data_IF_056368367923
#
_entry.id   IF_056368367923
#
_cell.length_a   1.000
_cell.length_b   1.000
_cell.length_c   1.000
_cell.angle_alpha   90.00
_cell.angle_beta   90.00
_cell.angle_gamma   90.00
#
_symmetry.space_group_name_H-M   'P 1'
#
loop_
_entity.id
_entity.type
_entity.pdbx_description
1 polymer ?
#
# COMPACT_ATOMS: atom_id res chain seq x y z
N UNK A 1 11.63 -26.63 9.06
CA UNK A 1 11.69 -26.04 7.82
C UNK A 1 12.22 -24.58 7.87
N UNK A 2 13.59 -24.60 7.99
CA UNK A 2 13.80 -22.94 7.91
C UNK A 2 13.76 -22.13 6.38
N UNK A 3 12.43 -21.55 6.27
CA UNK A 3 12.72 -20.23 5.14
C UNK A 3 13.85 -19.89 4.65
N UNK A 4 14.90 -20.22 3.83
CA UNK A 4 15.72 -19.48 3.33
C UNK A 4 15.26 -17.69 2.50
N UNK A 5 15.80 -17.51 3.36
CA UNK A 5 15.45 -15.62 3.76
C UNK A 5 16.34 -15.01 2.24
N UNK A 6 15.39 -14.52 1.27
CA UNK A 6 16.40 -14.28 0.17
C UNK A 6 17.03 -13.15 0.12
N UNK A 7 18.38 -13.08 -0.07
CA UNK A 7 19.41 -11.37 0.18
C UNK A 7 18.95 -10.64 -0.42
N UNK A 8 18.98 -9.20 0.53
CA UNK A 8 18.10 -8.16 -0.79
C UNK A 8 18.79 -8.44 -2.22
N UNK A 9 20.02 -8.70 -2.21
CA UNK A 9 20.92 -8.37 -3.54
C UNK A 9 19.78 -9.00 -4.44
N UNK A 10 19.06 -10.74 -4.56
CA UNK A 10 18.70 -11.81 -5.06
C UNK A 10 17.43 -11.31 -5.10
N UNK A 11 16.82 -10.35 -4.65
CA UNK A 11 15.37 -9.82 -4.71
C UNK A 11 15.71 -8.83 -5.94
N UNK A 12 16.64 -7.92 -5.75
CA UNK A 12 17.06 -7.28 -6.49
C UNK A 12 17.06 -7.68 -8.10
N UNK A 13 17.84 -8.97 -7.70
CA UNK A 13 17.57 -9.67 -9.35
C UNK A 13 16.65 -10.07 -10.10
N UNK A 14 15.51 -10.93 -9.52
CA UNK A 14 14.62 -11.40 -9.57
C UNK A 14 13.44 -9.91 -10.20
N UNK A 15 13.72 -8.79 -9.41
CA UNK A 15 13.00 -7.59 -9.80
C UNK A 15 13.50 -7.41 -10.86
N UNK A 16 14.34 -6.72 -11.65
CA UNK A 16 15.02 -6.85 -12.54
C UNK A 16 14.51 -7.97 -13.88
N UNK A 17 14.76 -8.97 -13.66
CA UNK A 17 13.91 -10.40 -14.54
C UNK A 17 12.66 -9.77 -15.12
N UNK A 18 11.63 -9.19 -14.51
CA UNK A 18 10.20 -8.69 -14.24
C UNK A 18 10.18 -7.52 -15.24
N UNK A 19 10.99 -6.62 -15.34
CA UNK A 19 11.03 -5.44 -16.64
C UNK A 19 10.09 -5.40 -17.71
N UNK A 20 10.76 -6.68 -18.34
CA UNK A 20 9.85 -6.66 -19.36
C UNK A 20 7.99 -7.49 -19.21
N UNK A 21 7.73 -7.48 -18.32
CA UNK A 21 6.80 -8.40 -17.86
C UNK A 21 5.87 -7.60 -17.30
N UNK A 22 5.95 -6.59 -16.94
CA UNK A 22 5.61 -5.69 -16.09
C UNK A 22 4.60 -4.86 -17.20
N UNK A 23 5.39 -3.98 -18.31
CA UNK A 23 4.74 -3.30 -19.30
C UNK A 23 3.66 -3.95 -20.17
N UNK A 24 3.64 -5.29 -20.05
CA UNK A 24 2.12 -6.21 -20.59
C UNK A 24 1.49 -5.98 -19.50
N UNK A 25 0.60 -6.24 -19.83
CA UNK A 25 -0.75 -6.76 -18.50
C UNK A 25 -0.42 -7.74 -17.88
N UNK A 26 0.28 -8.54 -17.95
CA UNK A 26 0.82 -9.60 -17.24
C UNK A 26 0.09 -9.69 -15.62
N UNK A 27 -0.77 -10.18 -14.96
CA UNK A 27 -1.01 -9.86 -13.84
C UNK A 27 -0.43 -10.97 -12.75
N UNK A 28 0.29 -11.69 -13.37
CA UNK A 28 1.14 -12.49 -12.58
C UNK A 28 2.57 -12.18 -12.16
N UNK A 29 3.29 -11.18 -13.39
CA UNK A 29 3.96 -10.97 -13.43
C UNK A 29 3.82 -9.08 -12.04
N UNK A 30 3.09 -8.62 -12.47
CA UNK A 30 2.87 -7.89 -11.31
C UNK A 30 2.47 -8.30 -10.22
N UNK A 31 1.85 -8.85 -9.26
CA UNK A 31 1.79 -9.85 -8.43
C UNK A 31 3.25 -10.10 -7.88
N UNK A 32 4.11 -10.62 -8.90
CA UNK A 32 5.08 -11.05 -8.21
C UNK A 32 6.02 -9.74 -7.73
N UNK A 33 5.99 -8.77 -8.87
CA UNK A 33 6.43 -7.41 -8.65
C UNK A 33 6.06 -7.05 -7.13
N UNK A 34 4.92 -7.08 -6.67
CA UNK A 34 4.47 -6.53 -5.66
C UNK A 34 4.83 -7.52 -4.28
N UNK A 35 5.62 -9.04 -4.72
CA UNK A 35 5.17 -9.44 -3.35
C UNK A 35 7.14 -9.50 -3.30
N UNK A 36 7.99 -9.66 -3.97
CA UNK A 36 9.33 -9.40 -4.38
C UNK A 36 9.52 -7.59 -3.56
N UNK A 37 9.03 -7.11 -4.08
CA UNK A 37 9.04 -5.15 -3.07
C UNK A 37 8.96 -5.21 -1.68
N UNK A 38 7.59 -6.02 -1.31
CA UNK A 38 7.45 -6.20 0.22
C UNK A 38 8.09 -7.04 0.99
N UNK A 39 9.33 -8.24 -0.05
CA UNK A 39 10.48 -9.01 0.49
C UNK A 39 11.35 -7.87 0.73
N UNK A 40 11.59 -7.17 -0.35
CA UNK A 40 12.67 -6.07 -0.42
C UNK A 40 12.81 -5.27 1.14
N UNK A 41 11.51 -4.33 1.10
CA UNK A 41 11.58 -3.51 2.05
C UNK A 41 12.01 -4.54 3.36
N UNK A 42 11.13 -5.56 3.73
CA UNK A 42 10.82 -6.17 5.21
C UNK A 42 12.73 -6.72 5.15
N UNK A 43 13.54 -7.00 4.25
CA UNK A 43 14.92 -7.16 4.70
C UNK A 43 15.88 -6.29 4.52
N UNK A 44 15.96 -4.97 3.99
CA UNK A 44 16.71 -3.94 3.93
C UNK A 44 16.15 -2.80 5.22
N UNK A 45 14.74 -2.68 5.60
CA UNK A 45 14.19 -1.43 6.64
C UNK A 45 14.61 -2.00 8.36
N UNK A 46 14.81 -0.84 8.71
CA UNK A 46 15.41 -0.58 10.25
C UNK A 46 14.12 -1.66 10.70
N UNK A 47 14.34 -2.55 11.85
CA UNK A 47 13.23 -3.51 12.92
C UNK A 47 12.48 -2.09 13.28
N UNK A 48 12.91 -1.18 14.01
CA UNK A 48 11.90 0.09 14.41
C UNK A 48 11.28 0.82 13.17
N UNK A 49 11.18 0.89 12.41
CA UNK A 49 10.86 1.46 11.28
C UNK A 49 9.39 0.74 11.05
N UNK A 50 9.42 -0.98 11.29
CA UNK A 50 8.73 -1.94 10.96
C UNK A 50 8.02 -2.09 12.08
N UNK A 51 8.36 -1.99 13.37
CA UNK A 51 7.70 -1.90 14.66
C UNK A 51 6.77 -1.02 14.52
N UNK A 52 7.16 0.32 14.02
CA UNK A 52 5.81 1.51 14.28
C UNK A 52 5.13 1.57 13.49
N UNK A 53 5.34 0.90 11.78
CA UNK A 53 4.47 0.87 11.43
C UNK A 53 3.47 -0.41 11.30
N UNK A 54 4.01 -1.54 12.16
CA UNK A 54 3.50 -2.35 12.42
C UNK A 54 2.31 -2.01 13.89
N UNK A 55 2.54 -1.13 14.87
CA UNK A 55 1.92 -0.50 15.68
C UNK A 55 0.71 0.73 15.41
N UNK A 56 0.56 1.04 14.09
CA UNK A 56 -0.15 1.76 13.26
C UNK A 56 -1.28 1.52 12.68
N UNK A 57 -0.75 0.11 12.03
CA UNK A 57 -1.68 -0.46 11.43
C UNK A 57 -3.04 -0.90 11.95
N UNK A 58 -3.41 -0.87 13.32
CA UNK A 58 -4.88 -1.10 13.75
C UNK A 58 -5.45 0.78 13.49
N UNK A 59 -4.76 1.64 13.47
CA UNK A 59 -5.34 2.79 13.20
C UNK A 59 -6.09 2.85 11.75
N UNK A 60 -5.22 2.54 10.87
CA UNK A 60 -5.83 1.91 9.46
C UNK A 60 -7.03 1.78 9.31
N UNK A 61 -7.57 0.53 9.97
CA UNK A 61 -8.46 -0.42 10.31
C UNK A 61 -9.69 1.11 10.80
N UNK A 62 -9.45 1.24 11.63
CA UNK A 62 -9.87 2.44 12.79
C UNK A 62 -10.85 3.44 11.75
N UNK A 63 -9.75 4.21 10.86
CA UNK A 63 -9.71 5.55 10.31
C UNK A 63 -10.85 4.88 8.80
N UNK A 64 -9.88 3.51 8.13
CA UNK A 64 -10.90 3.57 7.13
C UNK A 64 -12.93 3.47 7.29
N UNK A 65 -12.96 2.58 8.37
CA UNK A 65 -14.20 2.47 8.86
C UNK A 65 -15.10 3.54 9.06
N UNK A 66 -14.06 4.95 10.06
CA UNK A 66 -14.77 6.41 10.07
C UNK A 66 -15.44 6.89 8.16
N UNK A 67 -14.07 6.69 7.92
CA UNK A 67 -14.19 7.14 5.81
C UNK A 67 -15.64 6.13 5.79
N UNK A 68 -15.61 5.45 6.14
CA UNK A 68 -17.07 4.73 5.21
C UNK A 68 -18.61 5.13 5.88
N UNK A 69 -17.89 5.48 7.06
CA UNK A 69 -19.43 5.70 8.12
C UNK A 69 -19.57 7.09 7.22
N UNK A 70 -18.38 7.92 6.87
CA UNK A 70 -19.16 9.40 6.61
C UNK A 70 -18.80 9.35 4.96
N UNK A 71 -19.01 8.31 4.36
CA UNK A 71 -19.42 8.19 2.93
C UNK A 71 -17.88 9.06 2.36
N UNK A 72 -17.16 8.88 3.14
CA UNK A 72 -15.24 9.86 2.13
C UNK A 72 -15.68 9.51 1.03
N UNK A 73 -15.58 8.18 0.87
CA UNK A 73 -14.81 7.52 -0.85
C UNK A 73 -15.69 7.70 -1.54
N UNK A 74 -16.93 7.57 -1.48
CA UNK A 74 -18.09 7.66 -2.59
C UNK A 74 -17.99 9.43 -2.82
N UNK A 75 -17.77 10.51 -2.08
CA UNK A 75 -17.91 11.77 -2.42
C UNK A 75 -16.33 11.89 -3.19
N UNK A 76 -15.48 11.66 -2.34
CA UNK A 76 -14.06 11.46 -3.27
C UNK A 76 -14.13 11.09 -4.87
N UNK A 77 -15.06 9.98 -4.67
CA UNK A 77 -14.95 8.87 -6.16
C UNK A 77 -15.86 9.88 -6.98
N UNK A 78 -17.26 10.52 -6.66
CA UNK A 78 -17.95 11.32 -7.41
C UNK A 78 -17.37 12.77 -7.44
N UNK A 79 -16.49 13.35 -7.11
CA UNK A 79 -15.89 15.01 -7.28
C UNK A 79 -15.69 15.12 -8.70
N UNK A 80 -15.55 15.55 -9.17
CA UNK A 80 -15.66 16.16 -10.37
C UNK A 80 -14.11 16.91 -10.84
N UNK A 81 -13.75 17.47 -9.57
CA UNK A 81 -12.57 18.04 -9.32
C UNK A 81 -11.89 17.75 -7.80
N UNK A 82 -10.70 17.75 -7.60
CA UNK A 82 -10.32 18.02 -6.48
C UNK A 82 -11.21 18.70 -5.56
N UNK A 83 -11.17 17.57 -4.41
CA UNK A 83 -12.36 18.32 -3.14
C UNK A 83 -11.35 18.50 -1.98
N UNK A 84 -11.23 19.80 -1.41
CA UNK A 84 -10.63 20.23 -0.14
C UNK A 84 -11.39 19.43 1.45
N UNK A 85 -10.25 19.22 1.90
CA UNK A 85 -11.02 18.81 3.22
C UNK A 85 -12.47 19.06 4.23
N UNK A 86 -12.68 21.12 3.53
CA UNK A 86 -13.14 21.68 4.39
C UNK A 86 -14.82 21.44 3.17
N UNK A 87 -14.50 21.06 2.06
CA UNK A 87 -15.71 20.59 1.52
C UNK A 87 -16.12 19.38 1.53
N UNK A 88 -15.01 18.51 1.32
CA UNK A 88 -15.63 17.07 1.97
C UNK A 88 -16.12 17.16 3.56
N UNK A 89 -15.65 17.80 4.56
CA UNK A 89 -16.38 17.37 5.88
C UNK A 89 -17.70 18.51 5.82
N UNK A 90 -18.13 19.45 5.01
CA UNK A 90 -19.56 19.78 5.01
C UNK A 90 -20.35 18.65 4.47
N UNK A 91 -19.95 18.05 3.22
CA UNK A 91 -20.63 16.93 2.62
C UNK A 91 -20.91 15.81 3.57
N UNK A 92 -20.00 15.54 4.38
CA UNK A 92 -19.69 14.05 5.10
C UNK A 92 -20.32 14.27 6.70
N UNK A 93 -20.69 15.40 7.14
CA UNK A 93 -21.07 15.58 8.16
C UNK A 93 -20.18 15.80 9.47
N UNK A 94 -18.68 15.95 8.80
CA UNK A 94 -17.32 16.06 9.36
C UNK A 94 -17.27 17.28 10.01
N UNK A 95 -16.15 17.76 11.15
CA UNK A 95 -15.95 18.77 11.75
C UNK A 95 -14.64 19.57 11.48
#
# INVERSE_FOLDING_TARGET
MATQQSSAVEIIGKLNELTARISSDDVIAKKDVVNLARQLVTTTEQPGNIAAELAFLPFLAVAARVAVQLDLFEHIASATKPITSVELASLSGGS
#
